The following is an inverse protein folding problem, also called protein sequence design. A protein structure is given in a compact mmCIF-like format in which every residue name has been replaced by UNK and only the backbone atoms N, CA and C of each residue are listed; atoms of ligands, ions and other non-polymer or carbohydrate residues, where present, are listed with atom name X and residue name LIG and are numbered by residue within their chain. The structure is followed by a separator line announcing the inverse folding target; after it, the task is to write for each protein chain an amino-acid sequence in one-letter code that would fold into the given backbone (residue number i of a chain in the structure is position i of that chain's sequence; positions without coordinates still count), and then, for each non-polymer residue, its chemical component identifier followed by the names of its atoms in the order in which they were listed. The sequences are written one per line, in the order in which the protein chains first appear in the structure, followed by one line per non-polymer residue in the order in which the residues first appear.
data_IF_965702944041
#
_entry.id   IF_965702944041
#
_cell.length_a   1.000
_cell.length_b   1.000
_cell.length_c   1.000
_cell.angle_alpha   90.00
_cell.angle_beta   90.00
_cell.angle_gamma   90.00
#
_symmetry.space_group_name_H-M   'P 1'
#
loop_
_entity.id
_entity.type
_entity.pdbx_description
1 polymer ?
#
# COMPACT_ATOMS: atom_id res chain seq x y z
N UNK A 1 1.91 5.47 24.32
CA UNK A 1 2.77 4.95 24.78
C UNK A 1 2.45 3.44 24.91
N UNK A 2 2.79 2.56 24.46
CA UNK A 2 3.48 1.00 25.19
C UNK A 2 4.36 0.57 23.59
N UNK A 3 5.41 0.53 24.31
CA UNK A 3 6.55 0.26 23.55
C UNK A 3 8.12 -0.68 24.49
N UNK A 4 7.27 -1.63 25.32
CA UNK A 4 8.17 -1.96 26.35
C UNK A 4 8.10 -3.70 26.89
N UNK A 5 7.26 -4.13 26.38
CA UNK A 5 7.36 -5.48 26.86
C UNK A 5 7.71 -6.59 25.77
N UNK A 6 8.34 -6.63 24.55
CA UNK A 6 8.92 -7.76 23.89
C UNK A 6 10.09 -8.06 24.63
N UNK A 7 10.70 -7.14 25.14
CA UNK A 7 12.08 -7.58 25.52
C UNK A 7 12.34 -8.50 26.38
N UNK A 8 12.16 -9.03 27.64
CA UNK A 8 12.38 -10.48 28.22
C UNK A 8 11.71 -11.91 27.50
N UNK A 9 11.54 -11.65 26.33
CA UNK A 9 10.48 -13.14 25.22
C UNK A 9 11.77 -12.75 24.43
N UNK A 10 12.55 -12.52 23.89
CA UNK A 10 13.32 -12.93 22.72
C UNK A 10 14.94 -13.45 23.43
N UNK A 11 14.81 -13.18 25.05
CA UNK A 11 16.08 -13.20 25.45
C UNK A 11 16.00 -15.37 25.71
N UNK A 12 14.70 -15.20 27.08
CA UNK A 12 14.39 -16.80 26.90
C UNK A 12 14.32 -17.68 25.96
N UNK A 13 13.92 -17.23 24.39
CA UNK A 13 13.29 -18.14 23.73
C UNK A 13 15.21 -18.40 23.15
N UNK A 14 16.29 -17.56 23.52
CA UNK A 14 17.14 -18.06 22.44
C UNK A 14 18.43 -19.13 23.50
N UNK A 15 18.49 -18.25 24.55
CA UNK A 15 19.09 -19.17 25.71
C UNK A 15 19.01 -20.65 25.64
N UNK A 16 18.00 -21.31 26.16
CA UNK A 16 17.79 -22.73 25.82
C UNK A 16 18.77 -23.10 24.61
N UNK A 17 18.79 -22.74 23.91
CA UNK A 17 19.03 -23.43 22.36
C UNK A 17 20.71 -23.05 21.75
N UNK A 18 20.82 -21.57 22.41
CA UNK A 18 21.83 -21.37 22.28
C UNK A 18 23.25 -21.85 23.53
N UNK A 19 23.03 -22.74 24.31
CA UNK A 19 23.13 -23.69 25.24
C UNK A 19 23.68 -24.93 24.45
N UNK A 20 22.96 -25.29 23.81
CA UNK A 20 22.80 -26.59 22.98
C UNK A 20 23.40 -26.72 21.73
N UNK A 21 23.04 -25.77 21.35
CA UNK A 21 23.92 -25.23 19.72
C UNK A 21 25.74 -25.22 20.39
N UNK A 22 26.54 -24.33 21.29
CA UNK A 22 27.30 -24.45 21.80
C UNK A 22 27.95 -25.70 22.06
N UNK A 23 27.32 -26.65 22.48
CA UNK A 23 27.85 -27.78 23.34
C UNK A 23 27.90 -28.96 21.55
N UNK A 24 27.23 -28.32 20.48
CA UNK A 24 27.71 -29.38 19.73
C UNK A 24 28.97 -28.97 18.90
N UNK A 25 28.90 -27.61 18.60
CA UNK A 25 29.90 -26.86 17.58
C UNK A 25 31.41 -26.19 18.59
N UNK A 26 31.47 -26.80 19.60
CA UNK A 26 32.22 -26.22 20.72
C UNK A 26 33.65 -26.42 19.78
N UNK A 27 34.81 -25.12 19.76
CA UNK A 27 35.99 -25.55 19.26
C UNK A 27 36.78 -26.38 19.71
N UNK A 28 36.64 -26.60 21.60
CA UNK A 28 37.32 -27.49 22.28
C UNK A 28 37.01 -29.49 21.87
N UNK A 29 35.93 -29.50 21.38
CA UNK A 29 35.34 -30.60 20.72
C UNK A 29 36.78 -30.93 19.68
N UNK A 30 37.20 -30.36 19.19
CA UNK A 30 38.21 -30.39 17.64
C UNK A 30 39.16 -30.53 17.97
N UNK A 31 40.11 -31.16 18.92
CA UNK A 31 41.44 -31.87 19.57
C UNK A 31 42.42 -31.79 18.42
N UNK A 32 41.97 -32.52 17.35
CA UNK A 32 42.61 -33.42 16.10
C UNK A 32 42.61 -32.38 15.10
N UNK A 33 41.82 -31.35 14.77
CA UNK A 33 41.58 -30.93 13.92
C UNK A 33 41.68 -29.32 13.73
N UNK A 34 42.96 -28.28 14.20
CA UNK A 34 43.70 -26.88 14.46
C UNK A 34 42.25 -26.05 13.15
N UNK A 35 42.12 -26.67 11.90
CA UNK A 35 41.36 -25.98 11.47
C UNK A 35 39.76 -26.15 11.49
N UNK A 36 40.03 -26.57 11.92
CA UNK A 36 38.32 -26.89 12.26
C UNK A 36 37.32 -26.12 13.75
N UNK A 37 38.65 -26.68 14.60
CA UNK A 37 38.79 -25.92 16.09
C UNK A 37 38.56 -23.90 15.68
N UNK A 38 39.84 -23.75 14.88
CA UNK A 38 39.58 -22.28 14.94
C UNK A 38 38.28 -21.70 14.20
N UNK A 39 37.83 -22.50 13.08
CA UNK A 39 36.60 -22.20 12.07
C UNK A 39 35.84 -22.11 13.30
N UNK A 40 35.03 -23.16 14.03
CA UNK A 40 34.31 -23.03 14.97
C UNK A 40 34.37 -21.68 15.62
N UNK A 41 35.20 -21.44 16.17
CA UNK A 41 36.01 -20.50 17.33
C UNK A 41 35.39 -19.19 16.55
N UNK A 42 36.31 -18.67 15.70
CA UNK A 42 35.48 -17.26 14.54
C UNK A 42 34.32 -17.58 14.28
N UNK A 43 33.14 -18.53 14.04
CA UNK A 43 31.84 -18.87 13.93
C UNK A 43 31.02 -18.40 14.81
N UNK A 44 31.44 -19.22 16.29
CA UNK A 44 30.97 -18.86 17.49
C UNK A 44 31.04 -17.23 17.67
N UNK A 45 32.05 -16.53 17.52
CA UNK A 45 31.99 -15.40 17.52
C UNK A 45 31.07 -13.98 16.74
N UNK A 46 31.34 -14.70 15.72
CA UNK A 46 30.31 -14.01 14.91
C UNK A 46 29.20 -14.56 15.23
N UNK A 47 28.66 -15.16 15.24
CA UNK A 47 26.99 -15.92 16.36
C UNK A 47 27.09 -14.92 17.62
N UNK A 48 27.64 -14.77 18.09
CA UNK A 48 27.33 -13.99 19.77
C UNK A 48 27.53 -12.33 19.06
N UNK A 49 28.52 -12.17 17.94
CA UNK A 49 28.26 -10.98 17.73
C UNK A 49 26.55 -10.63 16.64
N UNK A 50 26.26 -11.39 16.06
CA UNK A 50 24.54 -11.23 15.36
C UNK A 50 23.96 -11.06 16.79
N UNK A 51 24.21 -11.99 17.66
CA UNK A 51 22.69 -11.97 18.36
C UNK A 51 23.22 -11.29 19.95
N UNK A 52 24.14 -10.23 20.14
CA UNK A 52 24.52 -9.39 21.04
C UNK A 52 23.68 -8.34 21.08
N UNK A 53 23.05 -7.87 20.09
CA UNK A 53 21.30 -6.60 19.80
C UNK A 53 20.38 -6.86 20.50
N UNK A 54 20.28 -8.78 20.81
CA UNK A 54 18.88 -9.29 21.20
C UNK A 54 19.30 -9.82 22.49
N UNK A 55 20.51 -10.25 23.22
CA UNK A 55 21.08 -10.81 24.34
C UNK A 55 21.45 -9.55 24.84
N UNK A 56 21.56 -8.52 24.76
CA UNK A 56 22.36 -7.25 25.16
C UNK A 56 21.87 -6.15 24.84
N UNK A 57 20.64 -5.68 24.97
CA UNK A 57 20.56 -4.26 23.80
C UNK A 57 21.22 -3.00 24.51
N UNK A 58 22.30 -2.83 25.26
CA UNK A 58 22.79 -1.66 25.56
C UNK A 58 24.23 -1.30 24.51
N UNK A 59 24.77 -2.07 23.65
CA UNK A 59 25.71 -1.84 22.56
C UNK A 59 25.07 -1.66 20.77
N UNK A 60 25.13 -0.47 21.00
CA UNK A 60 24.94 0.16 19.44
C UNK A 60 25.77 -0.36 18.15
N UNK A 61 26.15 -2.26 18.32
CA UNK A 61 26.50 -2.66 17.22
C UNK A 61 25.85 -3.04 15.94
N UNK A 62 25.56 -1.98 15.21
CA UNK A 62 25.07 -2.24 13.93
C UNK A 62 25.63 -3.18 12.31
N UNK A 63 25.62 -4.30 12.81
CA UNK A 63 26.79 -4.59 11.58
C UNK A 63 25.96 -4.58 10.42
N UNK A 64 26.66 -3.93 9.67
CA UNK A 64 26.02 -3.91 8.30
C UNK A 64 26.38 -4.73 7.19
N UNK A 65 26.89 -5.65 7.29
CA UNK A 65 26.79 -6.66 6.03
C UNK A 65 26.05 -8.05 6.54
N UNK A 66 25.64 -9.13 5.47
CA UNK A 66 25.08 -9.85 5.58
C UNK A 66 25.91 -10.93 6.40
N UNK A 67 26.16 -11.75 7.15
CA UNK A 67 26.61 -12.63 7.67
C UNK A 67 26.53 -14.13 7.42
N UNK A 68 27.23 -14.81 6.91
CA UNK A 68 26.86 -16.22 6.79
C UNK A 68 27.70 -16.98 8.10
N UNK A 69 27.32 -18.00 8.30
CA UNK A 69 27.41 -18.80 9.16
C UNK A 69 27.64 -20.04 8.99
N UNK A 70 28.43 -20.97 9.26
CA UNK A 70 28.90 -22.46 9.08
C UNK A 70 29.81 -22.78 10.18
N UNK A 71 29.18 -24.59 10.46
CA UNK A 71 29.94 -24.77 11.89
C UNK A 71 30.12 -26.38 11.28
N UNK A 72 31.52 -26.95 11.72
CA UNK A 72 31.98 -28.56 11.85
C UNK A 72 30.84 -28.97 13.54
N UNK A 73 30.18 -30.33 12.59
CA UNK A 73 29.58 -31.08 13.73
C UNK A 73 30.35 -32.03 13.79
N UNK A 74 30.83 -32.38 15.18
CA UNK A 74 31.41 -33.49 15.90
C UNK A 74 30.27 -34.68 16.02
N UNK A 75 29.12 -34.88 16.38
CA UNK A 75 28.15 -35.58 16.93
C UNK A 75 27.40 -36.53 15.24
N UNK A 76 28.02 -37.91 15.43
CA UNK A 76 27.19 -39.10 15.09
C UNK A 76 27.72 -40.10 16.02
N UNK A 77 27.39 -39.80 16.98
CA UNK A 77 27.76 -40.83 18.63
C UNK A 77 27.39 -41.81 18.30
N UNK A 78 26.26 -42.26 17.79
CA UNK A 78 25.44 -43.49 17.14
C UNK A 78 25.85 -44.19 15.91
N UNK A 79 27.11 -43.67 15.24
CA UNK A 79 27.64 -44.11 14.04
C UNK A 79 29.09 -44.00 14.75
N UNK A 80 29.83 -45.38 15.70
CA UNK A 80 30.71 -45.61 15.53
C UNK A 80 31.13 -46.48 14.15
N UNK A 81 31.69 -45.50 13.06
CA UNK A 81 32.57 -46.26 11.66
C UNK A 81 32.95 -44.63 11.00
N UNK A 82 33.97 -43.92 11.65
CA UNK A 82 34.70 -43.14 10.87
C UNK A 82 33.92 -42.22 9.64
N UNK A 83 33.15 -41.63 10.49
CA UNK A 83 32.43 -40.54 9.96
C UNK A 83 33.07 -39.17 9.80
N UNK A 84 33.88 -38.27 8.89
CA UNK A 84 34.57 -37.74 9.06
C UNK A 84 33.45 -35.94 9.42
N UNK A 85 34.22 -34.85 9.89
CA UNK A 85 33.36 -34.05 10.59
C UNK A 85 32.46 -33.02 9.52
N UNK A 86 30.78 -33.30 9.44
CA UNK A 86 30.73 -32.40 8.29
C UNK A 86 29.77 -31.55 8.02
N UNK A 87 30.55 -30.48 7.31
CA UNK A 87 30.04 -29.16 6.90
C UNK A 87 28.59 -28.73 6.88
N UNK A 88 27.74 -28.04 8.10
CA UNK A 88 27.02 -27.54 7.91
C UNK A 88 26.42 -26.46 6.65
N UNK A 89 25.12 -26.48 5.89
CA UNK A 89 25.26 -26.00 4.85
C UNK A 89 25.55 -24.05 5.90
N UNK A 90 25.83 -23.69 4.90
CA UNK A 90 25.61 -22.24 5.70
C UNK A 90 24.44 -21.34 5.85
N UNK A 91 24.47 -20.75 7.29
CA UNK A 91 23.16 -20.20 7.15
C UNK A 91 23.38 -18.68 7.06
N UNK A 92 22.69 -17.64 6.21
CA UNK A 92 22.84 -16.16 5.83
C UNK A 92 22.19 -15.52 6.82
N UNK A 93 22.54 -14.75 7.93
CA UNK A 93 22.00 -13.48 8.76
C UNK A 93 21.60 -12.23 7.83
N UNK A 94 20.40 -12.00 7.93
CA UNK A 94 20.20 -10.67 6.43
C UNK A 94 20.31 -9.23 7.66
N UNK A 95 20.27 -8.67 6.65
CA UNK A 95 20.66 -6.98 7.14
C UNK A 95 19.66 -6.05 6.71
N UNK A 96 18.80 -5.21 7.17
CA UNK A 96 18.85 -4.92 8.85
C UNK A 96 18.57 -6.04 9.71
N UNK A 97 19.18 -6.31 10.80
CA UNK A 97 19.25 -6.96 11.86
C UNK A 97 18.38 -7.48 12.66
N UNK A 98 16.69 -7.22 12.24
CA UNK A 98 15.48 -7.31 13.02
C UNK A 98 15.18 -8.37 14.27
N UNK A 99 15.21 -8.38 15.13
CA UNK A 99 15.09 -9.45 15.99
C UNK A 99 14.65 -10.52 16.18
N UNK A 100 13.13 -10.58 15.64
CA UNK A 100 12.58 -11.75 15.54
C UNK A 100 13.02 -12.81 14.19
N UNK A 101 13.09 -11.99 13.09
CA UNK A 101 13.77 -12.64 11.75
C UNK A 101 15.30 -13.65 12.32
N UNK A 102 15.60 -12.54 12.87
CA UNK A 102 17.44 -12.87 13.18
C UNK A 102 16.76 -14.44 14.07
N UNK A 103 16.23 -14.82 14.85
CA UNK A 103 15.55 -15.54 16.09
C UNK A 103 15.56 -16.69 14.92
N UNK A 104 14.56 -16.27 14.19
CA UNK A 104 13.90 -17.38 13.16
C UNK A 104 15.41 -18.05 12.36
N UNK A 105 16.32 -17.14 11.74
CA UNK A 105 17.37 -17.61 11.41
C UNK A 105 18.08 -18.57 12.16
N UNK A 106 18.37 -17.98 13.44
CA UNK A 106 19.16 -18.69 14.18
C UNK A 106 18.37 -20.34 14.66
N UNK A 107 17.01 -20.43 14.61
CA UNK A 107 16.24 -21.45 14.72
C UNK A 107 16.49 -22.71 13.05
N UNK A 108 16.74 -22.05 12.17
CA UNK A 108 17.06 -22.67 11.12
C UNK A 108 18.46 -23.44 11.29
N UNK A 109 19.34 -22.56 11.92
CA UNK A 109 21.06 -22.29 12.22
C UNK A 109 20.37 -24.29 13.34
N UNK A 110 20.42 -24.34 14.30
CA UNK A 110 19.44 -25.14 15.59
C UNK A 110 19.00 -26.06 14.93
N UNK A 111 18.13 -26.39 13.84
CA UNK A 111 17.62 -27.55 13.07
C UNK A 111 18.72 -27.84 12.04
N UNK A 112 19.08 -27.39 11.36
CA UNK A 112 20.25 -28.41 10.65
C UNK A 112 21.16 -28.75 11.11
N UNK A 113 21.74 -28.43 12.64
CA UNK A 113 22.46 -28.94 13.98
C UNK A 113 21.41 -30.44 14.41
N UNK A 114 20.65 -30.72 14.21
CA UNK A 114 19.40 -31.31 14.22
C UNK A 114 19.42 -31.15 16.02
N UNK A 115 19.35 -29.81 16.83
CA UNK A 115 18.66 -29.75 17.64
C UNK A 115 17.55 -29.22 17.33
N UNK A 116 16.71 -30.20 17.97
CA UNK A 116 14.62 -30.08 18.45
C UNK A 116 14.47 -28.85 18.92
N UNK A 117 13.69 -28.20 18.56
CA UNK A 117 13.07 -26.61 18.81
C UNK A 117 11.30 -27.00 19.00
N UNK A 118 10.96 -26.50 20.24
CA UNK A 118 9.70 -26.54 20.64
C UNK A 118 8.74 -26.22 19.81
N UNK A 119 7.39 -26.65 18.84
CA UNK A 119 6.58 -26.07 18.74
C UNK A 119 5.67 -25.11 18.94
N UNK A 120 5.73 -24.74 20.15
CA UNK A 120 5.31 -23.54 20.75
C UNK A 120 6.62 -22.58 20.75
N UNK A 121 7.38 -22.72 20.60
CA UNK A 121 8.52 -21.66 20.66
C UNK A 121 8.65 -21.07 19.18
N UNK A 122 8.51 -22.03 18.43
CA UNK A 122 8.53 -21.49 16.92
C UNK A 122 7.32 -20.69 16.46
N UNK A 123 6.50 -20.90 16.85
CA UNK A 123 4.60 -20.39 16.45
C UNK A 123 4.68 -19.22 17.72
N UNK A 124 5.63 -19.27 18.56
CA UNK A 124 5.66 -17.54 18.95
C UNK A 124 6.33 -16.91 17.87
N UNK A 125 7.70 -17.22 18.07
CA UNK A 125 8.78 -16.56 16.82
C UNK A 125 7.59 -15.82 15.79
N UNK A 126 6.84 -16.91 14.86
CA UNK A 126 5.92 -16.88 13.87
C UNK A 126 4.67 -15.84 14.44
N UNK A 127 4.59 -15.97 14.96
CA UNK A 127 2.96 -14.83 15.51
C UNK A 127 3.73 -13.68 15.54
N UNK A 128 4.59 -13.57 16.36
CA UNK A 128 5.43 -12.01 16.24
C UNK A 128 6.44 -11.56 15.20
N UNK A 129 6.55 -12.53 14.50
CA UNK A 129 7.01 -11.73 12.93
C UNK A 129 5.78 -11.06 12.22
N UNK A 130 4.11 -12.19 12.40
CA UNK A 130 3.69 -11.63 11.48
C UNK A 130 2.87 -10.12 12.26
N UNK A 131 3.03 -10.09 13.55
CA UNK A 131 2.67 -8.76 14.38
C UNK A 131 3.52 -8.18 13.80
N UNK A 132 5.03 -7.90 13.71
CA UNK A 132 5.39 -6.94 13.38
C UNK A 132 5.39 -6.42 11.54
N UNK A 133 4.96 -7.66 10.69
CA UNK A 133 4.34 -6.87 9.74
C UNK A 133 2.63 -6.32 9.53
N UNK A 134 2.03 -6.56 10.23
CA UNK A 134 1.03 -6.22 10.59
C UNK A 134 0.66 -4.56 11.42
N UNK A 135 1.73 -4.32 12.22
CA UNK A 135 2.33 -3.10 12.85
C UNK A 135 3.37 -2.12 12.08
N UNK A 136 3.43 -2.27 11.28
CA UNK A 136 4.45 -1.66 9.86
C UNK A 136 3.45 -1.40 9.06
N UNK A 137 2.70 0.16 8.31
CA UNK A 137 1.82 0.45 7.48
C UNK A 137 2.28 -0.40 5.92
N UNK A 138 1.65 -1.10 5.45
CA UNK A 138 2.13 -2.30 4.77
C UNK A 138 2.18 -1.21 3.90
N UNK A 139 3.65 -0.65 3.35
CA UNK A 139 4.76 -0.65 2.03
C UNK A 139 3.93 -1.45 1.04
N UNK A 140 3.00 -0.75 0.38
CA UNK A 140 2.62 -1.23 -0.85
C UNK A 140 3.78 -1.79 -1.59
N UNK A 141 4.09 -2.68 -2.54
CA UNK A 141 5.17 -3.11 -3.20
C UNK A 141 5.58 -1.61 -4.01
N UNK A 142 7.35 -1.72 -4.17
CA UNK A 142 7.75 -0.42 -4.58
C UNK A 142 6.64 -0.73 -6.00
N UNK A 143 5.24 0.07 -6.31
CA UNK A 143 4.95 0.68 -7.06
C UNK A 143 5.69 1.46 -8.52
N UNK A 144 6.02 0.21 -9.81
CA UNK A 144 6.52 0.85 -10.78
C UNK A 144 5.79 2.42 -11.24
N UNK A 145 6.53 3.69 -11.88
CA UNK A 145 6.28 4.74 -12.26
C UNK A 145 5.07 4.46 -13.24
N UNK A 146 4.58 3.46 -13.74
CA UNK A 146 3.52 3.15 -14.09
C UNK A 146 2.31 3.19 -13.54
N UNK A 147 2.29 2.25 -12.37
CA UNK A 147 1.58 1.91 -11.21
C UNK A 147 1.72 3.57 -10.62
N UNK A 148 2.06 4.89 -10.27
CA UNK A 148 1.84 5.73 -9.95
C UNK A 148 1.36 6.64 -10.58
N UNK A 149 1.97 6.17 -12.02
CA UNK A 149 1.28 7.50 -12.64
C UNK A 149 -0.32 6.94 -12.84
N UNK A 150 -0.59 5.69 -12.96
CA UNK A 150 -2.18 5.23 -13.09
C UNK A 150 -2.77 4.94 -11.54
N UNK A 151 -2.54 5.33 -10.57
CA UNK A 151 -3.15 5.37 -9.35
C UNK A 151 -3.22 6.88 -9.15
N UNK A 152 -2.15 7.83 -9.21
CA UNK A 152 -2.62 9.49 -9.78
C UNK A 152 -3.38 9.59 -10.66
N UNK A 153 -3.55 9.29 -11.75
CA UNK A 153 -4.80 9.54 -13.08
C UNK A 153 -6.30 8.66 -12.21
N UNK A 154 -6.16 7.36 -11.83
CA UNK A 154 -7.05 7.26 -10.96
C UNK A 154 -7.77 7.72 -9.28
N UNK A 155 -6.68 8.24 -8.79
CA UNK A 155 -7.34 9.16 -7.89
C UNK A 155 -7.55 10.88 -8.27
N UNK A 156 -7.39 10.98 -9.25
CA UNK A 156 -7.76 12.44 -9.87
C UNK A 156 -8.94 12.27 -10.20
N UNK A 157 -9.05 10.89 -11.19
CA UNK A 157 -10.80 10.52 -11.61
C UNK A 157 -11.18 10.45 -10.70
N UNK A 158 -11.19 9.76 -9.52
CA UNK A 158 -11.81 9.01 -8.28
C UNK A 158 -12.42 10.35 -7.44
N UNK A 159 -11.11 11.26 -7.42
CA UNK A 159 -11.94 12.53 -6.64
C UNK A 159 -12.81 13.60 -7.64
N UNK A 160 -12.42 13.03 -8.83
CA UNK A 160 -13.65 14.15 -9.63
C UNK A 160 -15.08 13.08 -10.26
N UNK A 161 -15.10 11.91 -10.01
CA UNK A 161 -16.16 10.73 -9.63
C UNK A 161 -16.95 10.76 -8.34
N UNK A 162 -15.85 10.85 -7.27
CA UNK A 162 -17.34 11.50 -5.81
C UNK A 162 -17.64 12.45 -6.07
N UNK A 163 -18.85 12.66 -6.78
CA UNK A 163 -20.20 13.33 -7.10
C UNK A 163 -19.71 14.90 -6.91
N UNK A 164 -19.01 15.68 -7.59
CA UNK A 164 -19.31 17.15 -7.23
C UNK A 164 -21.08 17.36 -7.49
N UNK A 165 -21.71 16.88 -6.34
CA UNK A 165 -22.86 17.64 -6.06
C UNK A 165 -22.93 19.13 -6.57
N UNK A 166 -23.64 19.11 -7.72
CA UNK A 166 -23.70 20.24 -8.41
C UNK A 166 -24.45 20.91 -7.24
N UNK A 167 -24.20 22.30 -6.82
CA UNK A 167 -24.93 22.93 -5.97
C UNK A 167 -25.77 24.16 -6.69
N UNK A 168 -26.75 24.44 -6.06
CA UNK A 168 -27.55 25.32 -6.75
C UNK A 168 -26.70 26.74 -6.68
N UNK A 169 -25.68 27.16 -6.17
CA UNK A 169 -24.28 27.82 -5.84
C UNK A 169 -23.33 28.31 -7.36
N UNK A 170 -23.14 26.40 -7.66
CA UNK A 170 -22.69 26.42 -8.99
C UNK A 170 -23.47 26.81 -10.45
N UNK A 171 -24.78 26.21 -10.22
CA UNK A 171 -25.31 27.06 -11.51
C UNK A 171 -25.39 28.33 -11.77
N UNK A 172 -25.55 28.85 -10.42
CA UNK A 172 -25.66 30.28 -9.94
C UNK A 172 -24.33 31.21 -10.77
N UNK A 173 -23.46 30.32 -10.85
CA UNK A 173 -22.28 31.20 -10.52
C UNK A 173 -21.81 30.92 -12.19
N UNK A 174 -22.57 30.15 -13.20
CA UNK A 174 -22.20 29.78 -14.48
C UNK A 174 -22.48 30.87 -15.26
N UNK A 175 -21.40 31.74 -15.99
CA UNK A 175 -22.21 33.01 -16.57
C UNK A 175 -22.50 32.60 -18.27
N UNK A 176 -22.59 31.38 -18.32
CA UNK A 176 -23.73 30.98 -19.74
C UNK A 176 -25.22 30.24 -19.56
N UNK A 177 -25.49 30.40 -18.07
CA UNK A 177 -26.88 30.04 -18.16
C UNK A 177 -27.48 31.77 -17.39
N UNK A 178 -28.35 31.63 -17.94
CA UNK A 178 -29.36 32.06 -17.72
C UNK A 178 -31.08 32.30 -17.36
N UNK A 179 -31.41 33.12 -16.44
CA UNK A 179 -32.86 32.39 -16.48
C UNK A 179 -33.91 33.52 -16.63
N UNK A 180 -34.74 33.47 -16.90
CA UNK A 180 -35.97 34.82 -16.82
C UNK A 180 -36.04 35.46 -15.52
N UNK A 181 -36.10 36.48 -15.82
CA UNK A 181 -35.87 37.66 -14.30
C UNK A 181 -37.86 36.90 -13.62
N UNK A 182 -38.34 36.79 -14.38
CA UNK A 182 -39.74 36.29 -13.68
C UNK A 182 -39.80 34.95 -13.10
N UNK A 183 -38.91 34.20 -12.88
CA UNK A 183 -38.68 33.03 -12.53
C UNK A 183 -37.93 33.28 -11.23
N UNK A 184 -38.23 32.22 -9.88
CA UNK A 184 -37.22 31.97 -8.96
C UNK A 184 -35.88 31.39 -9.24
N UNK A 185 -34.85 32.33 -8.96
CA UNK A 185 -33.20 31.71 -9.57
C UNK A 185 -33.02 30.60 -8.83
N UNK A 186 -33.49 30.63 -7.28
CA UNK A 186 -32.98 29.87 -6.66
C UNK A 186 -33.77 27.88 -6.83
N UNK A 187 -35.13 28.19 -7.11
CA UNK A 187 -35.99 27.33 -7.62
C UNK A 187 -35.24 26.49 -8.75
N UNK A 188 -34.99 27.31 -9.76
CA UNK A 188 -34.65 26.68 -10.81
C UNK A 188 -33.12 26.41 -10.62
N UNK A 189 -32.14 26.72 -10.23
CA UNK A 189 -31.08 26.57 -9.68
C UNK A 189 -31.20 25.09 -9.04
N UNK A 190 -31.86 25.12 -7.82
CA UNK A 190 -31.52 23.90 -6.92
C UNK A 190 -32.56 22.62 -7.96
N UNK A 191 -33.52 22.61 -9.19
CA UNK A 191 -33.88 21.82 -9.87
C UNK A 191 -32.68 21.45 -11.03
N UNK A 192 -32.10 22.34 -11.25
CA UNK A 192 -30.98 22.50 -12.62
C UNK A 192 -29.56 21.51 -11.45
N UNK A 193 -29.59 21.78 -10.45
CA UNK A 193 -28.87 20.85 -9.67
C UNK A 193 -29.01 19.47 -9.67
N UNK A 194 -29.97 19.21 -9.70
CA UNK A 194 -30.56 17.67 -9.24
C UNK A 194 -30.59 17.43 -10.76
N UNK A 195 -30.77 17.78 -11.78
CA UNK A 195 -31.20 17.40 -13.06
C UNK A 195 -29.78 17.29 -14.38
N UNK A 196 -29.02 18.31 -14.12
CA UNK A 196 -27.80 18.36 -14.67
C UNK A 196 -27.24 17.15 -15.05
N UNK A 197 -26.37 16.29 -13.63
CA UNK A 197 -25.62 15.18 -13.80
C UNK A 197 -26.69 14.35 -14.82
N UNK A 198 -27.90 14.21 -14.99
CA UNK A 198 -28.15 13.23 -16.01
C UNK A 198 -28.51 13.75 -17.40
N UNK A 199 -28.04 15.14 -17.77
CA UNK A 199 -28.20 16.00 -19.07
C UNK A 199 -27.16 16.10 -19.83
N UNK A 200 -26.34 14.63 -19.00
CA UNK A 200 -25.11 14.87 -19.86
C UNK A 200 -24.19 16.06 -20.01
N UNK A 201 -23.53 16.72 -19.18
CA UNK A 201 -23.16 18.30 -18.86
C UNK A 201 -22.20 18.08 -19.82
N UNK A 202 -20.90 17.55 -19.66
CA UNK A 202 -19.68 17.12 -20.73
C UNK A 202 -19.84 18.16 -22.43
N UNK A 203 -21.25 17.18 -22.51
CA UNK A 203 -21.26 17.30 -24.14
C UNK A 203 -21.80 19.50 -24.18
N UNK A 204 -22.47 20.46 -23.32
CA UNK A 204 -22.79 21.32 -23.83
C UNK A 204 -22.68 22.55 -22.40
N UNK A 205 -22.89 21.91 -21.53
CA UNK A 205 -22.66 22.83 -19.74
C UNK A 205 -21.38 24.17 -19.91
N UNK A 206 -21.94 24.59 -19.74
CA UNK A 206 -20.43 25.66 -20.15
C UNK A 206 -19.54 25.86 -21.27
N UNK A 207 -20.39 25.17 -22.05
CA UNK A 207 -19.75 25.37 -23.25
C UNK A 207 -20.79 26.23 -24.45
N UNK A 208 -22.37 26.51 -24.53
CA UNK A 208 -22.95 26.72 -25.01
C UNK A 208 -24.16 27.58 -23.75
N UNK A 209 -24.25 28.80 -24.78
CA UNK A 209 -25.31 29.63 -23.84
C UNK A 209 -26.62 28.88 -23.57
N UNK A 210 -27.11 29.10 -22.47
CA UNK A 210 -28.49 28.07 -21.96
C UNK A 210 -28.88 28.96 -21.39
N UNK A 211 -30.72 29.48 -22.09
CA UNK A 211 -31.62 30.62 -21.61
C UNK A 211 -32.82 29.24 -20.44
N UNK A 212 -32.92 29.66 -19.45
CA UNK A 212 -34.19 29.02 -18.71
C UNK A 212 -35.31 30.12 -18.51
N UNK A 213 -36.32 29.65 -19.63
CA UNK A 213 -37.49 30.77 -19.49
C UNK A 213 -38.77 29.89 -18.98
N UNK A 214 -39.64 30.79 -18.81
CA UNK A 214 -41.36 30.42 -18.49
C UNK A 214 -41.82 29.76 -19.59
N UNK A 215 -42.92 28.71 -19.76
CA UNK A 215 -43.52 28.30 -21.06
C UNK A 215 -44.36 29.27 -21.52
N UNK A 216 -44.52 30.66 -20.84
CA UNK A 216 -45.36 31.63 -21.50
C UNK A 216 -44.21 32.74 -22.58
N UNK A 217 -42.98 32.36 -22.12
CA UNK A 217 -42.16 33.46 -23.01
C UNK A 217 -41.52 32.82 -24.09
N UNK A 218 -42.25 33.18 -25.25
CA UNK A 218 -41.91 33.04 -26.63
C UNK A 218 -40.54 33.57 -27.02
N UNK A 219 -39.68 33.36 -27.56
CA UNK A 219 -38.33 33.87 -28.68
C UNK A 219 -38.57 33.33 -29.81
N UNK A 220 -37.87 34.51 -30.36
CA UNK A 220 -38.15 34.23 -32.00
C UNK A 220 -36.78 33.44 -32.54
N UNK A 221 -37.12 32.57 -33.22
CA UNK A 221 -35.89 31.91 -33.81
C UNK A 221 -34.96 32.01 -34.27
N UNK A 222 -34.58 33.10 -35.09
CA UNK A 222 -33.43 34.05 -35.48
C UNK A 222 -32.57 34.28 -34.26
N UNK A 223 -33.18 35.04 -33.10
CA UNK A 223 -32.52 35.39 -32.33
C UNK A 223 -32.14 34.28 -31.29
N UNK A 224 -31.92 32.84 -31.34
CA UNK A 224 -31.95 31.94 -30.64
C UNK A 224 -31.02 30.64 -31.42
N UNK A 225 -30.29 31.21 -32.38
CA UNK A 225 -29.45 30.49 -32.69
C UNK A 225 -28.20 30.63 -32.60
N UNK A 226 -27.24 29.19 -32.02
CA UNK A 226 -26.64 29.24 -31.13
C UNK A 226 -27.06 28.67 -30.01
N UNK A 227 -28.11 29.49 -29.21
CA UNK A 227 -28.66 29.22 -27.43
C UNK A 227 -29.68 27.83 -27.37
N UNK A 228 -29.01 27.54 -26.45
CA UNK A 228 -29.93 26.27 -25.91
C UNK A 228 -31.23 27.03 -24.94
N UNK A 229 -31.85 27.13 -25.46
CA UNK A 229 -33.32 26.97 -24.53
C UNK A 229 -33.86 25.86 -23.79
N UNK A 230 -34.44 26.21 -22.50
CA UNK A 230 -35.09 25.01 -21.70
C UNK A 230 -36.70 25.97 -20.88
N UNK A 231 -37.34 25.20 -20.69
CA UNK A 231 -38.64 25.50 -20.38
C UNK A 231 -38.60 25.20 -18.97
N UNK A 232 -39.17 25.95 -18.14
CA UNK A 232 -39.92 25.49 -16.39
C UNK A 232 -40.95 24.39 -16.53
N UNK A 233 -41.76 24.03 -17.60
CA UNK A 233 -43.08 23.39 -17.73
C UNK A 233 -42.12 21.76 -18.39
N UNK A 234 -41.07 21.88 -18.73
CA UNK A 234 -40.52 20.06 -19.32
C UNK A 234 -40.28 19.34 -18.20
N UNK A 235 -40.69 18.34 -18.35
CA UNK A 235 -39.95 17.17 -17.36
C UNK A 235 -38.28 16.59 -17.80
N UNK A 236 -37.53 15.89 -16.79
CA UNK A 236 -36.62 15.52 -17.00
C UNK A 236 -36.40 14.86 -18.52
N UNK A 237 -36.98 13.96 -18.91
CA UNK A 237 -37.81 13.04 -20.02
C UNK A 237 -37.22 14.48 -21.40
N UNK A 238 -38.42 15.28 -21.50
CA UNK A 238 -38.52 15.77 -22.39
C UNK A 238 -37.26 17.07 -22.50
N UNK A 239 -36.75 17.23 -21.60
CA UNK A 239 -35.25 18.36 -21.52
C UNK A 239 -34.00 17.26 -22.18
N UNK A 240 -34.24 15.90 -21.82
CA UNK A 240 -32.62 15.46 -22.53
C UNK A 240 -33.39 15.10 -23.98
N UNK A 241 -34.42 14.43 -24.13
CA UNK A 241 -34.83 14.47 -25.57
C UNK A 241 -34.65 16.02 -26.03
N UNK A 242 -35.07 16.98 -25.78
CA UNK A 242 -34.65 18.05 -26.45
C UNK A 242 -33.40 18.62 -26.53
N UNK A 243 -32.47 17.95 -25.79
CA UNK A 243 -31.22 18.59 -25.51
C UNK A 243 -30.23 17.47 -26.55
N UNK A 244 -30.94 16.20 -26.59
CA UNK A 244 -30.38 15.29 -27.69
C UNK A 244 -30.64 15.39 -29.21
N UNK A 245 -31.85 16.07 -29.24
CA UNK A 245 -32.32 16.42 -30.68
C UNK A 245 -31.70 17.40 -31.30
N UNK A 246 -31.48 19.19 -30.40
CA UNK A 246 -30.97 20.13 -31.14
C UNK A 246 -29.69 20.66 -30.93
N UNK A 247 -29.13 19.29 -29.81
CA UNK A 247 -28.03 20.21 -29.74
C UNK A 247 -26.86 20.08 -30.77
N UNK A 248 -26.79 19.16 -31.63
CA UNK A 248 -25.72 19.21 -33.06
C UNK A 248 -25.73 20.08 -33.60
N UNK A 249 -27.06 20.82 -34.00
CA UNK A 249 -27.43 21.92 -34.46
C UNK A 249 -26.53 23.04 -33.82
N UNK A 250 -27.42 23.47 -32.75
CA UNK A 250 -26.76 24.67 -31.61
C UNK A 250 -25.42 24.52 -31.56
N UNK A 251 -25.06 23.37 -31.20
CA UNK A 251 -23.56 23.26 -31.72
C UNK A 251 -23.08 24.12 -32.91
N UNK A 252 -23.00 23.51 -33.88
CA UNK A 252 -22.74 23.84 -35.39
C UNK A 252 -23.26 25.70 -35.46
N UNK A 253 -24.14 26.21 -35.26
CA UNK A 253 -24.51 27.95 -35.23
C UNK A 253 -24.01 28.72 -34.16
N UNK A 254 -23.48 27.78 -33.03
CA UNK A 254 -23.08 28.66 -32.15
C UNK A 254 -21.06 28.80 -32.80
N UNK A 255 -20.65 27.57 -33.20
CA UNK A 255 -19.28 28.09 -33.61
C UNK A 255 -19.49 28.84 -34.83
N UNK A 256 -20.43 28.69 -35.52
CA UNK A 256 -20.45 29.54 -36.93
C UNK A 256 -20.28 31.16 -36.46
N UNK A 257 -20.75 31.52 -35.22
CA UNK A 257 -21.16 32.77 -34.92
C UNK A 257 -19.63 33.31 -33.51
N UNK A 258 -19.02 32.46 -34.07
CA UNK A 258 -17.83 32.82 -32.67
C UNK A 258 -16.25 33.39 -33.81
N UNK A 259 -16.25 34.08 -33.57
CA UNK A 259 -15.08 34.66 -34.36
C UNK A 259 -13.49 34.05 -34.29
#
# INVERSE_FOLDING_TARGET
MVLQNAKPMTNSLIKPYLKKLTLQVHPDFFHGDAIKKQHNANMLQQLYTVLDPILRPTASTMLTEPTRLTFYNKRSSTQRRRSSPTIIPGVVFATPKQPWPTIQTFFSLCQQLDISILPSDRDAVQAMIRQQTTQTPQRKPPRSLQQEFADALYKDHQQQQQQQQVTGGMILDQPLFMCDPKLNRQHVADRMAQWLPQLHPELWWGRLPTLYLSSSTRLEEDRTKGILILHDDMTLEEMNAYIQQYLPTKLKEHKDQSP
#
